data_IF_213733557574
#
_entry.id   IF_213733557574
#
_cell.length_a   1.000
_cell.length_b   1.000
_cell.length_c   1.000
_cell.angle_alpha   90.00
_cell.angle_beta   90.00
_cell.angle_gamma   90.00
#
_symmetry.space_group_name_H-M   'P 1'
#
loop_
_entity.id
_entity.type
_entity.pdbx_description
1 polymer ?
#
# COMPACT_ATOMS: atom_id res chain seq x y z
N UNK A 1 -17.31 0.68 -34.03
CA UNK A 1 -16.59 1.46 -32.96
C UNK A 1 -16.51 0.25 -31.20
N UNK A 2 -15.11 -0.44 -31.59
CA UNK A 2 -15.05 -0.64 -30.06
C UNK A 2 -15.05 0.16 -29.25
N UNK A 3 -15.99 -0.28 -27.94
CA UNK A 3 -16.02 0.56 -26.54
C UNK A 3 -14.69 0.10 -26.00
N UNK A 4 -13.44 0.62 -26.10
CA UNK A 4 -12.66 0.31 -25.24
C UNK A 4 -12.99 0.66 -23.80
N UNK A 5 -13.14 -0.55 -23.28
CA UNK A 5 -13.81 -0.70 -21.84
C UNK A 5 -12.35 0.02 -20.75
N UNK A 6 -12.72 0.93 -20.40
CA UNK A 6 -11.68 1.33 -19.40
C UNK A 6 -11.38 0.68 -17.92
N UNK A 7 -10.19 0.11 -18.24
CA UNK A 7 -9.96 -0.75 -17.13
C UNK A 7 -8.91 0.01 -16.32
N UNK A 8 -8.24 -0.15 -15.19
CA UNK A 8 -7.57 0.76 -14.11
C UNK A 8 -6.67 -0.67 -13.65
N UNK A 9 -5.33 -0.14 -13.63
CA UNK A 9 -4.39 -1.71 -12.87
C UNK A 9 -4.36 -0.55 -11.25
N UNK A 10 -4.72 -1.44 -10.16
CA UNK A 10 -4.30 -1.03 -8.70
C UNK A 10 -3.37 -1.97 -8.64
N UNK A 11 -2.10 -1.50 -7.78
CA UNK A 11 -1.40 -2.08 -7.02
C UNK A 11 -1.25 -2.02 -5.59
N UNK A 12 -2.15 -2.68 -5.05
CA UNK A 12 -1.79 -2.61 -3.23
C UNK A 12 -0.30 -3.09 -2.77
N UNK A 13 0.70 -2.56 -1.93
CA UNK A 13 1.69 -3.27 -1.63
C UNK A 13 1.70 -2.59 0.10
N UNK A 14 2.62 -3.40 0.54
CA UNK A 14 3.60 -3.30 1.70
C UNK A 14 4.58 -3.99 1.71
N UNK A 15 5.85 -3.27 2.50
CA UNK A 15 7.05 -4.17 2.89
C UNK A 15 7.70 -4.45 4.56
N UNK A 16 8.66 -5.37 4.28
CA UNK A 16 9.35 -5.55 5.60
C UNK A 16 10.49 -5.71 5.64
N UNK A 17 11.25 -4.90 6.75
CA UNK A 17 12.33 -5.27 6.83
C UNK A 17 13.47 -6.10 7.56
N UNK A 18 14.43 -5.56 7.39
CA UNK A 18 15.47 -6.63 7.73
C UNK A 18 15.99 -5.96 9.09
N UNK A 19 16.09 -5.10 9.42
CA UNK A 19 16.62 -4.56 10.91
C UNK A 19 15.31 -3.26 11.20
N UNK A 20 15.58 -3.03 12.49
CA UNK A 20 14.43 -1.65 13.26
C UNK A 20 15.60 -1.03 13.35
N UNK A 21 14.95 0.29 13.82
CA UNK A 21 15.45 2.10 13.73
C UNK A 21 16.48 2.07 14.70
N UNK A 22 16.39 0.74 16.03
CA UNK A 22 17.74 0.94 17.01
C UNK A 22 18.67 0.04 16.39
N UNK A 23 18.58 -0.39 15.16
CA UNK A 23 19.70 -1.01 14.50
C UNK A 23 20.60 -0.11 13.17
N UNK A 24 20.06 0.92 13.40
CA UNK A 24 20.87 1.78 12.16
C UNK A 24 21.18 3.40 13.17
N UNK A 25 22.14 3.65 12.16
CA UNK A 25 22.48 5.51 12.64
C UNK A 25 21.65 6.44 12.00
N UNK A 26 20.41 6.94 12.88
CA UNK A 26 19.28 7.76 12.45
C UNK A 26 18.33 7.16 12.31
N UNK A 27 17.30 7.59 11.46
CA UNK A 27 16.15 7.41 11.09
C UNK A 27 15.87 7.76 9.59
N UNK A 28 16.59 6.90 9.06
CA UNK A 28 16.35 6.93 7.50
C UNK A 28 15.92 5.85 7.22
N UNK A 29 14.83 5.13 6.55
CA UNK A 29 14.23 4.26 6.02
C UNK A 29 15.17 3.37 5.00
N UNK A 30 16.18 3.91 4.47
CA UNK A 30 16.66 3.36 2.80
C UNK A 30 17.65 2.57 3.82
N UNK A 31 18.35 2.59 5.46
CA UNK A 31 19.02 1.81 5.87
C UNK A 31 18.67 0.81 6.36
N UNK A 32 17.21 0.44 6.62
CA UNK A 32 16.71 -0.99 7.26
C UNK A 32 17.41 -1.98 6.38
N UNK A 33 16.96 -1.96 4.96
CA UNK A 33 17.03 -3.10 3.67
C UNK A 33 15.85 -3.55 4.26
N UNK A 34 15.58 -4.32 3.42
CA UNK A 34 14.43 -5.19 2.23
C UNK A 34 14.00 -6.72 2.68
N UNK A 35 13.75 -6.83 3.61
CA UNK A 35 13.57 -8.73 3.67
C UNK A 35 12.15 -8.84 2.56
N UNK A 36 11.10 -8.74 2.65
CA UNK A 36 9.89 -8.95 1.49
C UNK A 36 9.52 -7.55 1.02
N UNK A 37 8.36 -7.78 -0.51
CA UNK A 37 7.67 -7.09 -0.09
C UNK A 37 6.21 -7.60 -0.57
N UNK A 38 5.24 -7.70 -0.44
CA UNK A 38 4.11 -8.11 -0.88
C UNK A 38 3.35 -7.06 -1.76
N UNK A 39 2.30 -7.60 -3.02
CA UNK A 39 1.47 -7.23 -3.77
C UNK A 39 0.49 -7.28 -3.88
N UNK A 40 -0.75 -6.82 -3.95
CA UNK A 40 -1.86 -7.53 -4.57
C UNK A 40 -2.27 -6.64 -5.96
N UNK A 41 -2.16 -7.03 -6.99
CA UNK A 41 -2.30 -6.70 -8.28
C UNK A 41 -3.81 -6.56 -8.69
N UNK A 42 -4.57 -5.86 -9.26
CA UNK A 42 -5.77 -6.22 -9.53
C UNK A 42 -5.88 -5.03 -11.01
N UNK A 43 -6.97 -5.44 -11.88
CA UNK A 43 -7.95 -5.45 -12.43
C UNK A 43 -8.82 -4.79 -11.81
N UNK A 44 -9.75 -3.35 -12.14
CA UNK A 44 -10.73 -2.75 -12.03
C UNK A 44 -11.14 -2.13 -13.36
N UNK A 45 -12.64 -2.36 -13.63
CA UNK A 45 -13.36 -1.90 -14.55
C UNK A 45 -13.82 -0.60 -14.10
N UNK A 46 -14.76 -0.18 -15.23
CA UNK A 46 -15.62 1.42 -15.13
C UNK A 46 -16.25 1.40 -13.91
N UNK A 47 -16.91 0.28 -13.59
CA UNK A 47 -17.91 0.31 -12.13
C UNK A 47 -17.32 0.16 -11.06
N UNK A 48 -15.94 0.52 -10.94
CA UNK A 48 -15.20 0.06 -10.06
C UNK A 48 -15.30 -1.67 -9.11
N UNK A 49 -15.34 -2.32 -9.92
CA UNK A 49 -15.58 -4.02 -9.69
C UNK A 49 -14.57 -4.72 -10.41
N UNK A 50 -13.54 -5.45 -9.27
CA UNK A 50 -12.52 -6.21 -9.80
C UNK A 50 -12.67 -6.91 -10.78
N UNK A 51 -11.85 -7.58 -11.83
CA UNK A 51 -12.30 -8.27 -12.17
C UNK A 51 -10.83 -9.41 -12.64
N UNK A 52 -10.32 -9.24 -11.79
CA UNK A 52 -8.80 -10.28 -11.81
C UNK A 52 -7.98 -9.60 -10.85
N UNK A 53 -7.46 -10.24 -9.75
CA UNK A 53 -6.81 -9.47 -8.94
C UNK A 53 -5.47 -11.19 -8.46
N UNK A 54 -4.48 -10.20 -7.84
CA UNK A 54 -3.41 -11.62 -7.57
C UNK A 54 -2.68 -11.28 -6.46
N UNK A 55 -2.30 -11.83 -5.16
CA UNK A 55 -1.23 -11.18 -4.48
C UNK A 55 0.03 -12.53 -4.88
N UNK A 56 0.91 -11.86 -4.88
CA UNK A 56 2.35 -12.34 -4.98
C UNK A 56 3.72 -11.53 -3.39
N UNK A 57 4.40 -11.97 -3.51
CA UNK A 57 5.45 -11.61 -2.68
C UNK A 57 6.67 -12.03 -3.33
N UNK A 58 7.52 -11.23 -2.84
CA UNK A 58 9.24 -11.25 -3.36
C UNK A 58 9.98 -10.78 -2.01
N UNK A 59 10.91 -11.77 -1.89
CA UNK A 59 11.88 -11.84 -1.07
C UNK A 59 12.70 -10.70 -1.83
N UNK A 60 14.05 -10.11 -0.63
CA UNK A 60 14.91 -9.39 -1.52
C UNK A 60 15.63 -9.77 -3.11
N UNK A 61 16.20 -10.78 -3.23
CA UNK A 61 16.80 -11.60 -4.36
C UNK A 61 15.70 -11.35 -5.55
N UNK A 62 14.49 -11.52 -5.21
CA UNK A 62 13.37 -11.64 -6.78
C UNK A 62 12.78 -10.30 -6.25
N UNK A 63 13.41 -9.11 -5.82
CA UNK A 63 12.56 -8.25 -5.57
C UNK A 63 12.52 -7.03 -7.36
N UNK A 64 13.36 -7.46 -7.95
CA UNK A 64 13.67 -6.71 -9.59
C UNK A 64 12.25 -7.59 -10.14
N UNK A 65 11.72 -7.85 -10.17
CA UNK A 65 10.25 -8.67 -10.70
C UNK A 65 9.34 -7.73 -10.28
N UNK A 66 9.57 -7.04 -9.52
CA UNK A 66 8.16 -6.30 -8.70
C UNK A 66 8.18 -4.78 -9.70
N UNK A 67 9.49 -4.42 -10.06
CA UNK A 67 8.78 -2.82 -10.75
C UNK A 67 8.53 -2.52 -11.92
N UNK A 68 8.07 -4.03 -13.10
CA UNK A 68 7.31 -3.68 -13.87
C UNK A 68 5.87 -3.83 -13.22
N UNK A 69 5.42 -4.17 -12.41
CA UNK A 69 3.90 -4.36 -11.64
C UNK A 69 3.87 -2.74 -11.13
N UNK A 70 4.75 -2.07 -10.78
CA UNK A 70 4.70 -0.73 -10.06
C UNK A 70 4.54 0.27 -11.36
N UNK A 71 5.43 0.41 -12.54
CA UNK A 71 5.64 1.44 -13.70
C UNK A 71 3.97 1.07 -14.42
N UNK A 72 3.63 -0.06 -14.50
CA UNK A 72 2.59 -0.16 -15.35
C UNK A 72 1.20 0.49 -14.41
N UNK A 73 1.22 0.12 -12.83
CA UNK A 73 0.07 0.48 -12.46
C UNK A 73 -0.28 2.25 -12.84
N UNK A 74 -1.65 1.98 -12.88
CA UNK A 74 -2.75 3.19 -13.33
C UNK A 74 -2.74 4.05 -11.77
N UNK A 75 -2.67 3.11 -10.17
CA UNK A 75 -2.91 3.43 -8.98
C UNK A 75 -1.75 2.83 -8.04
N UNK A 76 -1.05 3.41 -7.62
CA UNK A 76 0.05 2.37 -5.90
C UNK A 76 -0.78 2.99 -4.78
N UNK A 77 -1.26 1.60 -4.40
CA UNK A 77 -1.67 2.04 -2.65
C UNK A 77 -1.00 1.63 -1.85
N UNK A 78 -0.73 2.38 -0.75
CA UNK A 78 -0.19 1.45 0.67
C UNK A 78 -0.58 2.30 1.70
N UNK A 79 -0.08 2.11 2.94
CA UNK A 79 0.11 2.83 4.11
C UNK A 79 0.92 3.39 5.03
N UNK A 80 0.84 4.85 4.88
CA UNK A 80 2.11 5.53 5.37
C UNK A 80 3.29 5.20 4.22
N UNK A 81 2.88 4.55 2.98
CA UNK A 81 3.74 3.88 2.01
C UNK A 81 4.84 5.46 1.35
N UNK A 82 4.10 6.53 1.20
CA UNK A 82 5.19 7.32 1.11
C UNK A 82 6.36 8.18 2.03
N UNK A 83 6.00 7.56 3.02
CA UNK A 83 7.03 7.65 4.04
C UNK A 83 7.81 6.88 5.18
N UNK A 84 7.34 5.99 4.61
CA UNK A 84 8.22 4.46 5.11
C UNK A 84 8.51 3.68 3.87
N UNK A 85 7.98 3.21 3.07
CA UNK A 85 7.98 2.01 2.11
C UNK A 85 8.78 2.50 0.75
N UNK A 86 8.49 3.31 0.39
CA UNK A 86 9.16 4.08 -0.86
C UNK A 86 10.55 4.71 -0.59
N UNK A 87 10.80 5.56 0.38
CA UNK A 87 12.21 5.63 1.13
C UNK A 87 12.69 4.17 1.53
N UNK A 88 12.48 3.32 1.64
CA UNK A 88 12.74 2.46 2.25
C UNK A 88 13.35 1.26 0.99
N UNK A 89 12.16 1.17 0.14
CA UNK A 89 12.66 0.82 -1.47
C UNK A 89 13.79 1.04 -2.01
N UNK A 90 13.66 2.83 -2.47
CA UNK A 90 14.49 3.87 -2.53
C UNK A 90 16.18 3.27 -3.58
N UNK A 91 16.68 2.50 -2.69
CA UNK A 91 17.89 2.53 -2.51
C UNK A 91 18.15 1.11 -3.81
N UNK A 92 16.88 0.00 -3.98
CA UNK A 92 16.79 -0.61 -4.80
C UNK A 92 15.98 -0.29 -5.83
N UNK A 93 15.65 0.24 -6.23
CA UNK A 93 14.43 1.39 -7.11
C UNK A 93 15.67 1.84 -8.49
N UNK A 94 14.82 1.01 -9.66
CA UNK A 94 16.20 1.55 -10.78
C UNK A 94 15.46 2.49 -11.41
N UNK A 95 14.27 3.27 -10.78
CA UNK A 95 14.11 4.90 -11.13
C UNK A 95 13.53 5.63 -9.95
N UNK A 96 13.05 6.22 -10.21
CA UNK A 96 12.62 7.57 -9.06
C UNK A 96 11.23 7.28 -9.05
N UNK A 97 11.00 6.32 -7.94
CA UNK A 97 9.69 5.30 -7.32
C UNK A 97 8.84 6.28 -6.54
N UNK A 98 9.10 7.38 -5.77
CA UNK A 98 8.34 8.80 -5.39
C UNK A 98 7.13 9.41 -6.59
N UNK A 99 7.56 9.24 -7.49
CA UNK A 99 7.08 10.09 -9.12
C UNK A 99 6.21 9.38 -9.41
N UNK A 100 5.97 7.88 -8.80
CA UNK A 100 4.59 6.79 -9.72
C UNK A 100 3.67 7.47 -8.58
N UNK A 101 2.37 7.20 -9.69
CA UNK A 101 0.77 7.25 -9.20
C UNK A 101 0.52 6.45 -7.93
N UNK A 102 1.21 7.06 -6.79
CA UNK A 102 0.95 6.37 -5.45
C UNK A 102 -0.46 7.61 -5.12
N UNK A 103 -1.00 6.56 -3.97
CA UNK A 103 -2.28 6.56 -2.97
C UNK A 103 -1.87 6.38 -1.94
N UNK A 104 -1.19 7.16 -0.59
CA UNK A 104 -1.04 6.76 0.64
C UNK A 104 -2.38 7.15 1.41
N UNK A 105 -2.75 6.05 2.01
CA UNK A 105 -4.10 5.56 2.68
C UNK A 105 -4.16 6.84 4.19
N UNK A 106 -2.82 6.73 4.53
CA UNK A 106 -2.29 7.35 5.79
C UNK A 106 -2.40 9.17 5.67
N UNK A 107 -1.88 9.36 4.36
CA UNK A 107 -1.99 10.84 4.38
C UNK A 107 -3.14 11.62 4.04
N UNK A 108 -4.14 10.54 3.08
CA UNK A 108 -5.72 10.92 2.63
C UNK A 108 -6.23 11.15 4.31
N UNK A 109 -6.04 10.25 4.98
CA UNK A 109 -6.54 10.31 6.59
C UNK A 109 -6.15 11.54 7.12
N UNK A 110 -4.74 11.77 6.82
CA UNK A 110 -4.30 12.78 7.77
C UNK A 110 -4.80 14.07 6.96
N UNK A 111 -4.98 14.49 5.99
CA UNK A 111 -5.55 15.74 5.23
C UNK A 111 -6.50 16.00 5.82
N UNK A 112 -7.74 14.76 5.95
CA UNK A 112 -9.08 15.36 6.08
C UNK A 112 -9.09 15.87 7.42
N UNK A 113 -8.22 14.84 8.34
CA UNK A 113 -8.63 14.43 9.94
C UNK A 113 -7.95 15.68 10.80
N UNK A 114 -6.45 16.15 10.36
CA UNK A 114 -5.51 16.87 10.69
C UNK A 114 -4.16 16.18 11.60
N UNK A 115 -4.80 14.67 12.18
CA UNK A 115 -3.96 13.86 12.13
C UNK A 115 -3.78 12.69 12.23
N UNK A 116 -2.16 11.86 12.03
CA UNK A 116 -2.16 10.06 11.79
C UNK A 116 -3.37 9.21 12.27
N UNK A 117 -3.86 8.27 12.06
CA UNK A 117 -4.02 7.07 12.80
C UNK A 117 -3.09 5.76 12.17
N UNK A 118 -3.28 4.74 12.92
CA UNK A 118 -2.50 3.78 12.68
C UNK A 118 -3.88 3.05 11.87
N UNK A 119 -3.30 1.79 10.74
CA UNK A 119 -4.16 0.91 9.51
C UNK A 119 -5.19 0.09 10.86
N UNK A 120 -4.67 -0.49 11.67
CA UNK A 120 -5.69 -1.28 13.03
C UNK A 120 -6.22 -0.16 13.33
N UNK A 121 -6.34 1.26 13.44
CA UNK A 121 -7.54 1.55 14.24
C UNK A 121 -8.69 1.91 13.55
N UNK A 122 -8.41 2.19 11.91
CA UNK A 122 -9.15 2.43 10.90
C UNK A 122 -9.48 0.82 10.59
N UNK A 123 -8.97 0.08 10.23
CA UNK A 123 -9.65 -1.54 9.86
C UNK A 123 -10.65 -1.74 11.23
N UNK A 124 -10.19 -1.82 12.48
CA UNK A 124 -11.11 -2.43 13.35
C UNK A 124 -12.51 -1.59 13.47
N UNK A 125 -12.88 -0.46 13.11
CA UNK A 125 -13.53 0.82 13.33
C UNK A 125 -14.52 0.35 11.18
N UNK A 126 -13.88 0.49 10.76
CA UNK A 126 -14.72 0.68 9.32
C UNK A 126 -14.66 -0.71 9.02
N UNK A 127 -14.10 -2.08 9.28
CA UNK A 127 -14.56 -3.52 8.65
C UNK A 127 -14.88 -3.92 9.74
N UNK A 128 -14.67 -3.86 11.25
CA UNK A 128 -14.75 -4.95 12.03
C UNK A 128 -14.52 -5.76 12.38
N UNK A 129 -12.53 -5.85 11.92
CA UNK A 129 -11.78 -6.28 12.30
C UNK A 129 -10.36 -5.80 12.17
N UNK A 130 -9.38 -5.80 12.93
CA UNK A 130 -7.81 -5.54 12.34
C UNK A 130 -7.02 -6.53 12.13
N UNK A 131 -5.71 -5.78 12.22
CA UNK A 131 -4.39 -6.53 12.51
C UNK A 131 -4.58 -6.87 13.88
N UNK A 132 -4.19 -8.69 13.93
CA UNK A 132 -4.29 -9.51 15.01
C UNK A 132 -2.75 -9.20 15.87
N UNK A 133 -2.14 -8.60 15.24
CA UNK A 133 -0.37 -8.98 15.57
C UNK A 133 0.41 -7.49 15.45
N UNK A 134 1.62 -7.63 16.35
CA UNK A 134 2.35 -6.14 15.88
C UNK A 134 3.28 -6.20 15.33
N UNK A 135 3.68 -5.16 14.32
CA UNK A 135 4.87 -4.95 13.32
C UNK A 135 6.00 -5.71 13.68
N UNK A 136 6.16 -5.03 15.32
CA UNK A 136 7.80 -5.68 15.61
C UNK A 136 8.47 -6.80 15.54
N UNK A 137 6.98 -8.28 15.23
CA UNK A 137 7.28 -9.62 15.32
C UNK A 137 8.03 -9.43 13.54
N UNK A 138 7.96 -8.75 12.54
CA UNK A 138 8.22 -9.20 11.30
C UNK A 138 9.82 -9.07 11.22
N UNK A 139 10.58 -8.39 11.30
CA UNK A 139 12.11 -7.89 11.66
C UNK A 139 12.58 -9.53 12.71
N UNK A 140 12.19 -9.55 13.96
CA UNK A 140 12.44 -11.01 14.69
C UNK A 140 12.24 -12.35 13.99
N UNK A 141 10.96 -12.34 12.72
CA UNK A 141 11.42 -13.40 11.96
C UNK A 141 12.26 -13.01 11.01
N UNK A 142 12.68 -12.38 10.35
CA UNK A 142 13.43 -12.39 9.08
C UNK A 142 14.77 -12.86 10.23
N UNK A 143 15.38 -12.57 11.56
CA UNK A 143 16.31 -12.31 12.06
C UNK A 143 16.49 -14.23 12.83
N UNK A 144 15.45 -14.77 12.86
CA UNK A 144 15.28 -15.74 13.08
C UNK A 144 15.38 -16.86 12.09
N UNK A 145 14.42 -16.35 10.39
CA UNK A 145 15.54 -17.24 9.59
C UNK A 145 15.09 -18.44 9.34
N UNK A 146 14.60 -19.14 10.53
CA UNK A 146 13.50 -20.45 10.33
C UNK A 146 12.94 -20.38 9.24
N UNK A 147 12.61 -22.04 8.45
CA UNK A 147 11.19 -21.59 7.86
C UNK A 147 9.65 -21.43 8.12
N UNK A 148 9.60 -21.57 9.48
CA UNK A 148 8.80 -21.36 10.17
C UNK A 148 8.37 -20.16 10.27
N UNK A 149 9.35 -19.07 10.65
CA UNK A 149 9.62 -17.75 10.54
C UNK A 149 9.38 -16.86 9.51
N UNK A 150 9.60 -17.80 8.59
CA UNK A 150 9.94 -16.59 7.29
C UNK A 150 8.43 -17.13 6.58
N UNK A 151 7.69 -18.28 6.81
CA UNK A 151 6.44 -18.31 6.81
C UNK A 151 5.58 -17.48 7.33
N UNK A 152 5.83 -17.06 8.47
CA UNK A 152 5.04 -16.25 9.72
C UNK A 152 5.08 -14.45 8.26
N UNK A 153 6.59 -14.20 8.55
CA UNK A 153 6.60 -13.11 8.03
C UNK A 153 6.30 -12.54 6.58
N UNK A 154 6.13 -13.95 5.45
CA UNK A 154 5.48 -13.40 4.19
C UNK A 154 3.83 -13.22 4.79
N UNK A 155 2.96 -14.29 5.85
CA UNK A 155 2.07 -14.25 5.79
C UNK A 155 1.59 -12.47 6.76
N UNK A 156 2.64 -12.32 7.48
CA UNK A 156 1.89 -10.67 7.99
C UNK A 156 2.09 -9.64 6.31
N UNK A 157 3.16 -9.91 6.21
CA UNK A 157 3.33 -8.72 4.77
C UNK A 157 1.93 -8.95 3.84
N UNK A 158 1.83 -9.73 3.53
CA UNK A 158 0.22 -10.44 2.96
C UNK A 158 -0.65 -9.74 3.34
N UNK A 159 -1.16 -10.19 4.89
CA UNK A 159 -1.95 -9.73 5.82
C UNK A 159 -2.47 -8.16 5.33
N UNK A 160 -1.29 -7.35 5.44
CA UNK A 160 -1.18 -5.88 5.53
C UNK A 160 -1.59 -5.44 4.76
N UNK A 161 -1.07 -6.19 3.38
CA UNK A 161 -1.81 -5.70 2.08
C UNK A 161 -3.00 -5.84 1.92
N UNK A 162 -3.46 -7.23 1.81
CA UNK A 162 -4.82 -7.11 2.65
C UNK A 162 -5.71 -6.31 2.98
N UNK A 163 -5.38 -6.18 4.32
CA UNK A 163 -6.16 -5.04 5.32
C UNK A 163 -6.61 -3.78 4.17
N UNK A 164 -4.79 -3.05 3.61
CA UNK A 164 -4.51 -2.27 2.97
C UNK A 164 -6.08 -2.14 1.88
N UNK A 165 -5.57 -3.15 1.30
CA UNK A 165 -6.86 -3.08 0.29
C UNK A 165 -8.67 -3.36 0.71
N UNK A 166 -8.66 -3.41 1.51
CA UNK A 166 -9.82 -3.94 2.05
C UNK A 166 -10.80 -2.22 2.62
N UNK A 167 -9.43 -1.66 3.31
CA UNK A 167 -9.81 -0.71 3.51
C UNK A 167 -10.13 0.81 2.78
N UNK A 168 -8.90 0.53 1.77
CA UNK A 168 -9.36 1.38 0.49
C UNK A 168 -10.50 1.00 -0.57
N UNK A 169 -11.39 -0.24 -0.34
CA UNK A 169 -12.21 -1.02 -1.16
C UNK A 169 -13.55 -0.32 -0.62
N UNK A 170 -13.42 -0.15 0.51
CA UNK A 170 -14.58 0.08 1.67
C UNK A 170 -14.79 1.52 1.47
N UNK A 171 -13.37 2.42 1.32
CA UNK A 171 -13.31 3.71 1.52
C UNK A 171 -13.90 4.25 0.19
N UNK A 172 -13.24 3.80 -0.95
CA UNK A 172 -13.55 4.07 -2.56
C UNK A 172 -15.36 4.10 -2.65
N UNK A 173 -15.62 2.73 -2.41
CA UNK A 173 -17.28 2.40 -2.33
C UNK A 173 -18.18 3.34 -1.56
N UNK A 174 -17.43 3.84 -0.46
CA UNK A 174 -18.62 4.77 0.55
C UNK A 174 -18.17 6.38 0.67
N UNK A 175 -16.86 6.44 0.13
CA UNK A 175 -16.77 8.26 0.39
C UNK A 175 -16.26 8.46 1.55
N UNK A 176 -15.89 7.57 2.55
CA UNK A 176 -15.73 7.62 3.95
C UNK A 176 -14.93 6.29 4.71
N UNK A 177 -14.33 6.92 5.73
CA UNK A 177 -13.89 5.65 6.88
C UNK A 177 -14.30 5.84 7.83
N UNK A 178 -14.01 4.95 9.17
CA UNK A 178 -14.37 4.98 10.16
C UNK A 178 -13.34 5.03 11.39
N UNK A 179 -13.71 5.01 12.55
CA UNK A 179 -12.18 5.32 13.75
C UNK A 179 -13.00 5.86 15.20
N UNK A 180 -11.78 5.64 16.05
CA UNK A 180 -12.17 5.63 17.04
C UNK A 180 -11.43 6.93 17.84
N UNK A 181 -12.23 7.87 18.37
CA UNK A 181 -11.91 9.02 19.18
C UNK A 181 -11.07 8.63 20.30
N UNK A 182 -10.80 9.90 20.74
CA UNK A 182 -9.73 9.86 22.36
C UNK A 182 -10.74 9.30 23.23
N UNK A 183 -11.64 9.50 23.26
CA UNK A 183 -13.16 9.02 24.11
C UNK A 183 -14.03 7.28 23.55
N UNK A 184 -13.43 7.03 22.53
CA UNK A 184 -13.64 5.82 22.33
C UNK A 184 -15.24 5.82 21.86
N UNK A 185 -15.30 6.81 21.09
CA UNK A 185 -16.49 7.14 20.50
C UNK A 185 -16.15 7.11 19.10
N UNK A 186 -17.38 5.89 18.02
CA UNK A 186 -17.00 6.35 16.89
C UNK A 186 -17.27 7.23 15.78
N UNK A 187 -16.29 7.81 14.53
CA UNK A 187 -16.05 8.78 14.15
C UNK A 187 -15.94 8.41 12.22
N UNK A 188 -16.31 9.37 11.94
CA UNK A 188 -16.33 9.11 10.72
C UNK A 188 -15.63 10.67 9.66
N UNK A 189 -14.78 9.49 9.17
CA UNK A 189 -13.76 10.55 7.85
C UNK A 189 -14.07 10.45 6.61
N UNK A 190 -14.95 11.36 5.85
CA UNK A 190 -14.42 11.22 4.78
C UNK A 190 -13.23 12.00 4.26
N UNK A 191 -12.94 10.86 3.29
CA UNK A 191 -11.90 10.78 2.70
C UNK A 191 -12.32 10.61 0.80
N UNK A 192 -11.38 11.45 0.14
CA UNK A 192 -10.82 11.77 -0.99
C UNK A 192 -9.91 10.12 -1.87
N UNK A 193 -11.01 9.77 -2.93
CA UNK A 193 -10.68 8.34 -3.53
C UNK A 193 -10.23 8.54 -4.57
N UNK A 194 -10.99 9.53 -5.29
CA UNK A 194 -11.30 9.82 -6.38
C UNK A 194 -9.61 9.38 -7.47
N UNK A 195 -9.55 8.85 -8.65
CA UNK A 195 -8.32 8.71 -9.32
C UNK A 195 -8.06 9.82 -10.04
N UNK A 196 -7.12 10.59 -10.23
CA UNK A 196 -6.79 11.51 -10.79
C UNK A 196 -6.69 11.08 -12.39
N UNK A 197 -7.80 11.77 -13.10
CA UNK A 197 -7.92 11.70 -14.60
C UNK A 197 -6.61 12.16 -15.43
N UNK A 198 -6.29 11.25 -16.18
CA UNK A 198 -5.18 11.90 -16.80
C UNK A 198 -5.52 12.00 -18.33
N UNK A 199 -5.62 13.62 -18.53
CA UNK A 199 -6.68 14.05 -19.42
C UNK A 199 -5.38 13.91 -20.78
N UNK A 200 -5.67 13.06 -21.52
CA UNK A 200 -5.20 12.79 -22.76
C UNK A 200 -5.07 14.11 -23.31
N UNK A 201 -4.59 15.13 -23.55
CA UNK A 201 -4.41 16.13 -24.64
C UNK A 201 -4.25 15.40 -25.89
N UNK A 202 -5.72 15.24 -26.94
CA UNK A 202 -5.04 15.49 -28.62
C UNK A 202 -3.72 15.75 -29.09
N UNK A 203 -2.93 15.12 -29.27
CA UNK A 203 -1.50 15.71 -29.74
C UNK A 203 -2.09 16.12 -31.21
N UNK A 204 -2.03 17.73 -31.16
CA UNK A 204 -2.23 18.46 -32.29
C UNK A 204 -1.49 17.85 -32.99
N UNK A 205 -1.61 17.55 -34.43
CA UNK A 205 -0.85 16.88 -35.70
C UNK A 205 -0.23 18.28 -35.92
N UNK A 206 0.99 18.64 -35.73
CA UNK A 206 1.77 19.38 -37.32
C UNK A 206 1.24 19.03 -38.00
N UNK A 207 0.35 19.78 -39.25
CA UNK A 207 0.55 19.81 -40.35
C UNK A 207 1.87 20.16 -40.89
#
# INVERSE_FOLDING_TARGET
MVSSILVVTEVIFDIETKKIFDDIEGYNPADLGISIVSVYSRTVNEKGEETEGEMKSFWEDDLAKIWPMFINADRIIGFNSLHFDVPALMPLAPYDFKKLKHFDLMDHVKGALGFRLSLNAIASETLGHGKSDNGLNAVYYWQEHSEESLAKLLKYCEMDVMVTKEVYDYGQKNGQLKYKDKWNTSRIIEVDFSCPKVVIEPQMGLF
#
